data_IF_879424378072
#
_entry.id   IF_879424378072
#
_cell.length_a   1.000
_cell.length_b   1.000
_cell.length_c   1.000
_cell.angle_alpha   90.00
_cell.angle_beta   90.00
_cell.angle_gamma   90.00
#
_symmetry.space_group_name_H-M   'P 1'
#
loop_
_entity.id
_entity.type
_entity.pdbx_description
1 polymer ?
#
# COMPACT_ATOMS: atom_id res chain seq x y z
N UNK A 1 9.73 16.58 1.98
CA UNK A 1 9.94 15.49 0.94
C UNK A 1 9.15 14.19 0.94
N UNK A 2 7.80 14.74 1.45
CA UNK A 2 7.02 15.13 1.01
C UNK A 2 6.18 14.41 -0.74
N UNK A 3 4.97 13.49 -0.71
CA UNK A 3 4.51 12.72 -1.51
C UNK A 3 4.69 13.20 -2.72
N UNK A 4 4.98 14.32 -3.19
CA UNK A 4 5.09 15.20 -5.18
C UNK A 4 4.75 14.00 -5.86
N UNK A 5 5.08 12.86 -5.67
CA UNK A 5 4.03 11.58 -6.63
C UNK A 5 2.89 11.67 -7.20
N UNK A 6 2.06 11.47 -5.79
CA UNK A 6 0.55 11.92 -5.65
C UNK A 6 -0.27 12.82 -6.68
N UNK A 7 0.39 14.20 -6.48
CA UNK A 7 -0.46 15.45 -7.51
C UNK A 7 0.11 15.31 -8.75
N UNK A 8 1.08 14.22 -9.73
CA UNK A 8 1.25 14.62 -10.89
C UNK A 8 0.49 13.69 -11.78
N UNK A 9 -0.34 12.73 -10.79
CA UNK A 9 -1.05 11.76 -11.39
C UNK A 9 -2.46 12.00 -11.35
N UNK A 10 -3.13 12.93 -10.16
CA UNK A 10 -4.43 12.99 -9.57
C UNK A 10 -4.98 14.04 -10.43
N UNK A 11 -4.63 14.43 -12.41
CA UNK A 11 -5.24 14.62 -12.85
C UNK A 11 -5.96 13.70 -14.15
N UNK A 12 -5.06 12.16 -14.06
CA UNK A 12 -4.75 11.11 -15.05
C UNK A 12 -5.34 10.33 -14.42
N UNK A 13 -5.35 9.36 -13.54
CA UNK A 13 -5.74 8.63 -13.08
C UNK A 13 -7.05 8.44 -12.23
N UNK A 14 -7.91 7.39 -11.89
CA UNK A 14 -8.98 7.40 -11.54
C UNK A 14 -8.50 7.89 -9.51
N UNK A 15 -9.72 8.61 -8.87
CA UNK A 15 -9.47 8.90 -7.38
C UNK A 15 -9.31 7.50 -6.40
N UNK A 16 -9.79 6.74 -7.26
CA UNK A 16 -9.30 5.45 -6.53
C UNK A 16 -8.18 4.52 -6.58
N UNK A 17 -7.79 4.82 -7.64
CA UNK A 17 -6.03 4.63 -7.67
C UNK A 17 -4.93 5.47 -6.87
N UNK A 18 -5.14 6.63 -6.89
CA UNK A 18 -4.70 7.80 -6.24
C UNK A 18 -4.54 7.70 -4.48
N UNK A 19 -5.66 7.29 -3.79
CA UNK A 19 -5.88 7.02 -2.74
C UNK A 19 -5.22 5.14 -2.39
N UNK A 20 -5.45 4.37 -3.25
CA UNK A 20 -4.67 3.13 -2.83
C UNK A 20 -3.02 3.20 -3.11
N UNK A 21 -2.26 3.98 -3.82
CA UNK A 21 -0.65 4.66 -4.28
C UNK A 21 -0.71 5.00 -2.62
N UNK A 22 -1.44 6.06 -2.26
CA UNK A 22 -1.21 6.99 -0.96
C UNK A 22 -1.37 5.94 0.33
N UNK A 23 -2.37 5.10 0.60
CA UNK A 23 -2.10 4.05 1.28
C UNK A 23 -1.39 3.13 1.25
N UNK A 24 -0.48 2.39 0.12
CA UNK A 24 0.83 1.75 0.38
C UNK A 24 2.09 2.96 0.57
N UNK A 25 2.44 4.08 -0.32
CA UNK A 25 3.26 4.98 0.69
C UNK A 25 3.19 5.22 2.04
N UNK A 26 1.84 5.56 2.60
CA UNK A 26 1.80 5.52 4.30
C UNK A 26 2.19 4.60 4.82
N UNK A 27 2.20 3.21 4.36
CA UNK A 27 2.19 1.99 4.62
C UNK A 27 3.70 1.52 4.86
N UNK A 28 4.32 1.85 3.84
CA UNK A 28 5.99 1.77 3.82
C UNK A 28 6.81 3.03 4.42
N UNK A 29 6.72 3.98 4.63
CA UNK A 29 7.08 5.40 5.15
C UNK A 29 6.59 4.64 6.89
N UNK A 30 5.87 4.15 6.78
CA UNK A 30 5.22 3.59 8.94
C UNK A 30 6.70 2.28 8.90
N UNK A 31 6.27 1.27 8.15
CA UNK A 31 7.42 0.38 8.33
C UNK A 31 8.93 0.55 7.95
N UNK A 32 9.24 1.96 7.81
CA UNK A 32 10.52 2.71 7.68
C UNK A 32 11.03 3.37 9.16
N UNK A 33 9.74 3.19 9.89
CA UNK A 33 10.08 4.19 11.26
C UNK A 33 11.24 3.56 12.25
N UNK A 34 12.21 4.07 12.61
CA UNK A 34 13.01 3.29 13.82
C UNK A 34 12.93 2.78 14.42
N UNK A 35 11.97 3.09 15.45
CA UNK A 35 10.83 2.61 16.56
C UNK A 35 9.11 2.86 16.50
N UNK A 36 9.00 1.40 16.97
CA UNK A 36 7.64 1.18 16.89
C UNK A 36 7.09 1.25 18.52
N UNK A 37 6.00 2.00 19.02
CA UNK A 37 4.87 1.89 19.34
C UNK A 37 4.26 1.31 19.24
N UNK A 38 2.81 0.78 20.02
CA UNK A 38 1.45 0.19 19.41
C UNK A 38 0.88 0.91 18.95
N UNK A 39 1.11 2.44 18.84
CA UNK A 39 -0.12 3.11 18.21
C UNK A 39 0.33 3.11 16.79
N UNK A 40 1.40 3.46 16.83
CA UNK A 40 2.46 3.26 15.28
C UNK A 40 1.96 1.72 14.68
N UNK A 41 2.09 1.14 15.08
CA UNK A 41 2.07 -0.55 14.81
C UNK A 41 0.24 -0.57 14.04
N UNK A 42 -1.11 0.00 14.46
CA UNK A 42 -1.63 0.23 14.59
C UNK A 42 -2.29 1.21 13.65
N UNK A 43 -1.31 2.29 13.45
CA UNK A 43 -1.50 2.63 12.02
C UNK A 43 -0.90 2.34 11.20
N UNK A 44 0.47 1.52 10.98
CA UNK A 44 0.23 0.92 10.21
C UNK A 44 -0.64 -0.33 9.53
N UNK A 45 -1.22 -0.94 10.23
CA UNK A 45 -2.10 -2.11 9.70
C UNK A 45 -2.95 -1.42 9.65
N UNK A 46 -3.42 -0.18 9.87
CA UNK A 46 -4.77 0.26 8.90
C UNK A 46 -4.64 1.02 8.17
N UNK A 47 -3.07 1.16 7.67
CA UNK A 47 -2.88 1.80 6.30
C UNK A 47 -2.70 0.74 5.38
N UNK A 48 -2.39 -0.83 5.20
CA UNK A 48 -1.90 -1.47 5.00
C UNK A 48 -3.51 -1.94 4.79
N UNK A 49 -4.45 -1.84 5.74
CA UNK A 49 -5.63 -2.80 5.67
C UNK A 49 -6.37 -1.65 4.51
N UNK A 50 -5.98 -0.24 4.42
CA UNK A 50 -6.74 0.35 3.43
C UNK A 50 -5.95 -0.09 1.82
N UNK A 51 -4.90 -0.06 2.27
CA UNK A 51 -4.29 -0.65 0.77
C UNK A 51 -5.08 -1.78 -0.21
N UNK A 52 -5.29 -2.88 0.82
CA UNK A 52 -5.67 -3.56 0.65
C UNK A 52 -7.09 -4.15 0.09
N UNK A 53 -7.76 -2.79 0.71
CA UNK A 53 -9.33 -2.42 0.46
C UNK A 53 -9.52 -1.97 -0.99
N UNK A 54 -8.06 -1.21 -1.27
CA UNK A 54 -8.50 -0.48 -2.50
C UNK A 54 -7.79 -1.02 -3.42
N UNK A 55 -6.81 -2.01 -3.80
CA UNK A 55 -5.67 -2.73 -4.68
C UNK A 55 -5.97 -2.70 -5.84
N UNK A 56 -7.57 -3.24 -5.69
CA UNK A 56 -8.43 -3.45 -7.22
C UNK A 56 -8.27 -2.78 -8.54
N UNK A 57 -7.90 -1.32 -7.69
CA UNK A 57 -8.25 -0.17 -8.97
C UNK A 57 -6.91 0.24 -9.41
N UNK A 58 -5.64 -0.57 -9.02
CA UNK A 58 -4.55 -0.81 -8.86
C UNK A 58 -4.60 -1.96 -10.59
N UNK A 59 -5.15 -2.86 -10.31
CA UNK A 59 -5.10 -4.25 -11.04
C UNK A 59 -6.00 -3.61 -12.23
N UNK A 60 -7.63 -2.77 -12.13
CA UNK A 60 -8.51 -2.47 -13.26
C UNK A 60 -7.34 -1.26 -14.32
N UNK A 61 -6.30 -1.01 -13.78
CA UNK A 61 -5.83 0.41 -14.40
C UNK A 61 -4.47 -0.38 -15.00
N UNK A 62 -4.54 -1.69 -15.20
CA UNK A 62 -3.37 -2.61 -15.75
C UNK A 62 -2.33 -2.32 -15.21
N UNK A 63 -2.05 -0.87 -13.97
CA UNK A 63 -0.64 -0.89 -13.58
C UNK A 63 0.45 -1.45 -13.09
N UNK A 64 -0.18 -2.79 -12.82
CA UNK A 64 1.10 -3.97 -13.04
C UNK A 64 1.37 -4.74 -14.04
N UNK A 65 2.39 -4.46 -14.14
CA UNK A 65 2.77 -5.38 -15.43
C UNK A 65 4.25 -6.11 -14.67
N UNK A 66 4.55 -7.39 -15.45
CA UNK A 66 5.62 -8.21 -15.57
C UNK A 66 6.48 -8.70 -16.65
N UNK A 67 7.47 -9.27 -16.42
CA UNK A 67 7.75 -9.36 -18.26
C UNK A 67 6.94 -10.25 -19.04
N UNK A 68 6.15 -10.46 -18.85
CA UNK A 68 5.19 -12.09 -18.65
C UNK A 68 3.95 -11.57 -19.10
N UNK A 69 3.45 -10.04 -19.07
CA UNK A 69 2.64 -9.55 -18.78
C UNK A 69 1.60 -9.33 -18.04
N UNK A 70 0.54 -8.38 -17.85
CA UNK A 70 -0.29 -8.40 -16.64
C UNK A 70 -0.50 -9.19 -15.43
N UNK A 71 0.02 -8.74 -14.33
CA UNK A 71 0.09 -9.44 -13.33
C UNK A 71 -1.41 -8.92 -12.37
N UNK A 72 -2.18 -9.92 -12.02
CA UNK A 72 -3.89 -9.51 -11.36
C UNK A 72 -3.96 -9.79 -10.16
N UNK A 73 -3.00 -10.25 -9.44
CA UNK A 73 -2.87 -9.95 -7.68
C UNK A 73 -1.26 -9.29 -7.12
N UNK A 74 -1.97 -9.07 -6.10
CA UNK A 74 -0.52 -8.62 -4.95
C UNK A 74 0.34 -9.67 -3.78
N UNK A 75 0.02 -10.99 -4.68
CA UNK A 75 0.79 -11.71 -4.13
C UNK A 75 2.49 -11.53 -3.87
N UNK A 76 2.92 -10.57 -2.60
CA UNK A 76 4.01 -9.83 -2.44
C UNK A 76 4.22 -10.45 -1.37
N UNK A 77 5.34 -11.84 -0.91
CA UNK A 77 5.26 -12.36 0.47
C UNK A 77 5.47 -11.42 1.88
N UNK A 78 6.72 -10.20 1.21
CA UNK A 78 6.37 -9.34 2.41
C UNK A 78 5.76 -8.84 2.94
N UNK A 79 4.71 -8.21 2.31
CA UNK A 79 3.44 -7.57 2.40
C UNK A 79 2.82 -8.20 3.17
N UNK A 80 2.78 -9.79 2.97
CA UNK A 80 1.70 -10.35 3.85
C UNK A 80 2.56 -11.03 5.19
N UNK A 81 3.73 -10.84 5.29
CA UNK A 81 4.67 -11.42 6.28
C UNK A 81 3.99 -10.15 7.33
N UNK A 82 4.21 -8.98 7.03
CA UNK A 82 3.35 -7.72 7.75
C UNK A 82 1.95 -8.12 8.90
N UNK A 83 1.10 -8.79 7.99
CA UNK A 83 -0.22 -9.21 8.48
C UNK A 83 0.39 -9.88 9.79
N UNK A 84 1.32 -10.66 9.74
CA UNK A 84 1.46 -12.12 10.81
C UNK A 84 1.97 -11.33 11.50
N UNK A 85 2.44 -10.45 11.64
CA UNK A 85 3.05 -9.43 12.69
C UNK A 85 2.16 -8.99 13.94
N UNK A 86 1.34 -8.18 12.99
CA UNK A 86 0.18 -7.73 13.38
C UNK A 86 -0.83 -8.73 14.21
N UNK A 87 -0.92 -9.90 14.06
CA UNK A 87 -1.80 -10.77 14.10
C UNK A 87 -1.12 -11.59 15.84
N UNK A 88 0.62 -11.67 15.73
CA UNK A 88 1.17 -12.23 17.09
C UNK A 88 1.22 -11.16 18.02
N UNK A 89 0.85 -9.88 17.96
CA UNK A 89 0.72 -9.22 19.39
C UNK A 89 -0.61 -8.95 19.99
N UNK A 90 -1.01 -9.91 20.52
CA UNK A 90 -2.16 -10.25 21.06
C UNK A 90 -1.65 -11.27 22.79
#
# INVERSE_FOLDING_TARGET
VQCTLVPSIAGVMPPQFIHTIHALINFIYKAQSPVYTDASIDSMVASLKEFHDHKQAILDAGARQGTKGMINNFLIPKLELLQSFAAFTK
#
